data_IF_488676747928
#
_entry.id   IF_488676747928
#
_cell.length_a   1.000
_cell.length_b   1.000
_cell.length_c   1.000
_cell.angle_alpha   90.00
_cell.angle_beta   90.00
_cell.angle_gamma   90.00
#
_symmetry.space_group_name_H-M   'P 1'
#
loop_
_entity.id
_entity.type
_entity.pdbx_description
1 polymer ?
#
# COMPACT_ATOMS: atom_id res chain seq x y z
N UNK A 1 -7.39 39.71 -31.15
CA UNK A 1 -7.08 38.51 -30.80
C UNK A 1 -5.47 38.93 -29.89
N UNK A 2 -5.52 39.14 -29.18
CA UNK A 2 -3.95 38.97 -28.49
C UNK A 2 -2.76 37.62 -28.54
N UNK A 3 -1.39 37.70 -29.13
CA UNK A 3 -0.98 36.80 -29.36
C UNK A 3 -0.47 36.61 -28.02
N UNK A 4 -0.85 35.22 -27.39
CA UNK A 4 -0.61 34.60 -25.91
C UNK A 4 1.09 34.34 -26.17
N UNK A 5 1.82 34.84 -25.91
CA UNK A 5 3.04 34.35 -26.52
C UNK A 5 3.34 33.73 -25.31
N UNK A 6 3.57 32.25 -25.15
CA UNK A 6 4.13 31.27 -24.47
C UNK A 6 5.46 31.65 -23.94
N UNK A 7 6.09 31.51 -22.82
CA UNK A 7 7.25 32.14 -22.05
C UNK A 7 8.28 31.20 -22.71
N UNK A 8 9.25 31.63 -23.15
CA UNK A 8 10.90 30.83 -23.96
C UNK A 8 11.02 29.72 -23.27
N UNK A 9 11.46 28.51 -23.22
CA UNK A 9 11.63 27.68 -22.45
C UNK A 9 12.92 28.02 -22.54
N UNK A 10 13.48 28.06 -21.11
CA UNK A 10 14.92 28.79 -20.88
C UNK A 10 15.80 26.90 -20.46
N UNK A 11 16.44 26.65 -21.33
CA UNK A 11 17.24 25.47 -20.93
C UNK A 11 17.46 25.35 -19.41
N UNK A 12 17.88 23.95 -19.03
CA UNK A 12 17.76 23.74 -17.54
C UNK A 12 16.78 24.26 -16.57
N UNK A 13 15.60 24.83 -17.00
CA UNK A 13 14.51 25.53 -16.04
C UNK A 13 13.42 24.94 -16.76
N UNK A 14 12.30 24.68 -15.72
CA UNK A 14 11.07 24.37 -15.82
C UNK A 14 9.86 24.95 -15.02
N UNK A 15 8.73 25.37 -15.74
CA UNK A 15 7.91 26.12 -15.22
C UNK A 15 7.22 24.86 -13.81
N UNK A 16 6.16 25.89 -13.04
CA UNK A 16 5.39 25.22 -12.08
C UNK A 16 4.61 24.03 -12.49
N UNK A 17 4.18 24.31 -13.56
CA UNK A 17 3.15 23.51 -14.62
C UNK A 17 3.72 22.50 -15.04
N UNK A 18 5.20 22.28 -15.57
CA UNK A 18 5.79 21.65 -16.24
C UNK A 18 6.59 21.00 -14.88
N UNK A 19 7.16 21.15 -13.53
CA UNK A 19 7.37 20.54 -12.45
C UNK A 19 6.41 19.45 -11.78
N UNK A 20 4.81 19.78 -11.45
CA UNK A 20 3.83 19.01 -11.18
C UNK A 20 3.41 18.17 -12.26
N UNK A 21 3.62 18.06 -13.86
CA UNK A 21 3.78 17.32 -14.43
C UNK A 21 5.03 16.02 -14.28
N UNK A 22 6.22 16.20 -14.28
CA UNK A 22 7.06 15.33 -13.69
C UNK A 22 7.14 14.84 -12.47
N UNK A 23 6.62 15.58 -11.54
CA UNK A 23 6.30 14.95 -10.30
C UNK A 23 4.99 14.21 -10.11
N UNK A 24 4.14 14.13 -11.06
CA UNK A 24 3.03 13.75 -11.08
C UNK A 24 1.70 14.34 -9.86
N UNK A 25 2.01 15.48 -9.25
CA UNK A 25 1.41 16.15 -8.25
C UNK A 25 0.99 17.58 -9.21
N UNK A 26 -0.08 17.89 -8.00
CA UNK A 26 -0.88 19.66 -8.53
C UNK A 26 0.02 20.57 -8.08
N UNK A 27 -0.30 21.61 -9.38
CA UNK A 27 0.58 22.82 -9.22
C UNK A 27 0.34 23.49 -7.66
N UNK A 28 -0.51 23.58 -7.04
CA UNK A 28 -0.39 23.91 -5.69
C UNK A 28 0.26 23.10 -4.59
N UNK A 29 0.50 22.19 -5.18
CA UNK A 29 1.70 21.46 -4.41
C UNK A 29 2.98 21.45 -4.18
N UNK A 30 3.31 21.93 -5.77
CA UNK A 30 4.73 22.51 -5.64
C UNK A 30 5.04 23.75 -5.68
N UNK A 31 4.14 24.61 -5.34
CA UNK A 31 3.89 26.05 -4.78
C UNK A 31 3.93 25.99 -3.35
N UNK A 32 3.68 24.82 -2.56
CA UNK A 32 3.64 24.76 -1.06
C UNK A 32 5.33 24.16 -0.83
N UNK A 33 5.48 23.38 -1.62
CA UNK A 33 7.07 23.45 -1.81
C UNK A 33 8.35 24.05 -1.46
N UNK A 34 7.70 25.25 -2.41
CA UNK A 34 8.47 26.30 -2.71
C UNK A 34 8.28 26.98 -1.55
N UNK A 35 7.32 27.44 -1.14
CA UNK A 35 6.54 27.99 0.06
C UNK A 35 7.64 27.53 1.21
N UNK A 36 7.76 26.39 2.03
CA UNK A 36 8.47 25.47 3.01
C UNK A 36 9.68 25.42 2.81
N UNK A 37 10.20 26.26 1.64
CA UNK A 37 11.77 25.78 0.76
C UNK A 37 12.39 24.81 1.00
N UNK A 38 11.82 23.78 0.83
CA UNK A 38 11.82 21.89 0.02
C UNK A 38 12.55 22.02 -1.05
N UNK A 39 11.74 23.13 -2.19
CA UNK A 39 11.96 22.70 -3.58
C UNK A 39 12.50 24.02 -4.04
N UNK A 40 13.91 25.00 -4.53
CA UNK A 40 14.31 25.87 -4.70
C UNK A 40 13.41 26.40 -5.86
N UNK A 41 12.97 27.62 -5.67
CA UNK A 41 12.55 28.22 -7.49
C UNK A 41 13.65 29.45 -7.18
N UNK A 42 13.80 29.98 -8.19
CA UNK A 42 14.28 31.37 -8.85
C UNK A 42 12.94 32.23 -9.52
N UNK A 43 12.24 33.61 -9.02
CA UNK A 43 11.70 34.36 -9.77
C UNK A 43 11.92 34.93 -10.47
N UNK A 44 11.41 35.08 -11.73
CA UNK A 44 12.01 36.33 -13.04
C UNK A 44 10.47 36.62 -13.44
N UNK A 45 10.46 38.20 -12.84
CA UNK A 45 9.24 38.78 -13.92
C UNK A 45 8.08 38.21 -13.24
N UNK A 46 7.77 37.85 -12.03
CA UNK A 46 6.75 37.41 -11.60
C UNK A 46 6.47 35.81 -11.45
N UNK A 47 7.41 35.28 -12.47
CA UNK A 47 6.90 33.70 -12.78
C UNK A 47 8.02 32.78 -11.85
N UNK A 48 7.82 31.69 -11.39
CA UNK A 48 8.76 30.86 -10.91
C UNK A 48 8.94 30.02 -11.78
N UNK A 49 10.77 29.66 -11.64
CA UNK A 49 11.25 28.84 -12.54
C UNK A 49 12.23 28.18 -11.50
N UNK A 50 11.92 26.32 -11.49
CA UNK A 50 12.82 25.01 -11.19
C UNK A 50 13.28 24.77 -12.20
N UNK A 51 14.72 24.61 -11.30
CA UNK A 51 15.80 23.52 -11.96
C UNK A 51 15.15 22.64 -12.55
N UNK A 52 15.50 22.01 -13.87
CA UNK A 52 14.94 20.90 -13.91
C UNK A 52 15.53 19.56 -13.50
N UNK A 53 16.64 19.72 -13.10
CA UNK A 53 17.63 18.50 -12.16
C UNK A 53 17.19 18.36 -10.62
N UNK A 54 16.95 19.63 -9.79
CA UNK A 54 16.01 20.11 -8.39
C UNK A 54 14.85 18.84 -8.56
N UNK A 55 14.15 19.05 -9.72
CA UNK A 55 12.70 18.62 -9.57
C UNK A 55 13.08 17.41 -9.92
N UNK A 56 14.17 16.75 -10.95
CA UNK A 56 14.00 15.22 -10.55
C UNK A 56 14.78 14.13 -9.26
N UNK A 57 15.28 15.29 -8.97
CA UNK A 57 16.17 14.88 -7.85
C UNK A 57 14.88 14.72 -6.85
N UNK A 58 13.77 15.70 -6.76
CA UNK A 58 13.06 16.22 -5.90
C UNK A 58 12.21 14.83 -5.34
N UNK A 59 11.84 14.33 -3.82
CA UNK A 59 11.50 13.00 -2.90
C UNK A 59 10.48 13.78 -2.68
N UNK A 60 9.41 13.50 -3.33
CA UNK A 60 8.02 13.44 -2.50
C UNK A 60 8.09 13.21 -1.26
N UNK A 61 7.35 13.62 -0.53
CA UNK A 61 6.74 13.30 1.03
C UNK A 61 5.90 12.38 0.71
N UNK A 62 5.90 11.18 1.67
CA UNK A 62 4.74 9.92 1.90
C UNK A 62 3.79 10.57 2.39
N UNK A 63 2.50 10.48 1.59
CA UNK A 63 1.45 11.13 2.10
C UNK A 63 0.83 10.61 3.69
N UNK A 64 0.21 11.70 4.33
CA UNK A 64 0.42 11.87 5.91
C UNK A 64 0.69 12.38 6.86
N UNK A 65 0.55 12.85 7.81
CA UNK A 65 1.46 13.23 8.81
C UNK A 65 2.24 11.97 9.48
N UNK A 66 3.87 11.99 9.52
CA UNK A 66 4.61 11.63 10.23
C UNK A 66 4.05 11.35 11.67
N UNK A 67 4.03 9.84 12.12
CA UNK A 67 3.79 9.84 13.48
C UNK A 67 4.89 9.61 14.58
N UNK A 68 5.16 11.10 14.63
CA UNK A 68 6.09 11.27 15.62
C UNK A 68 6.72 10.14 17.17
N UNK A 69 5.58 9.62 17.75
CA UNK A 69 4.99 8.66 18.48
C UNK A 69 4.27 7.25 18.03
N UNK A 70 4.73 6.35 19.00
CA UNK A 70 3.86 4.91 18.29
C UNK A 70 2.95 5.05 19.13
N UNK A 71 2.25 4.42 18.50
CA UNK A 71 0.67 3.98 18.77
C UNK A 71 0.59 3.35 20.16
N UNK A 72 -0.26 3.89 21.08
CA UNK A 72 -0.05 3.13 22.09
C UNK A 72 -0.84 1.74 21.97
N UNK A 73 -0.76 0.72 22.89
CA UNK A 73 -0.91 -0.38 23.04
C UNK A 73 -2.92 -0.34 23.48
N UNK A 74 -3.64 -1.06 22.95
CA UNK A 74 -4.93 -0.45 23.37
C UNK A 74 -5.70 -1.98 23.58
N UNK A 75 -6.58 -2.16 24.46
CA UNK A 75 -7.72 -3.62 24.62
C UNK A 75 -8.97 -3.41 23.53
N UNK A 76 -9.50 -4.17 22.86
CA UNK A 76 -10.60 -4.12 22.42
C UNK A 76 -11.94 -3.91 23.69
N UNK A 77 -13.18 -3.75 23.53
CA UNK A 77 -14.39 -3.56 24.13
C UNK A 77 -14.49 -4.73 24.24
N UNK A 78 -15.14 -5.18 25.68
CA UNK A 78 -15.68 -6.40 25.79
C UNK A 78 -16.67 -6.51 25.22
N UNK A 79 -17.45 -5.77 24.24
CA UNK A 79 -18.45 -5.87 23.28
C UNK A 79 -17.93 -6.24 22.22
N UNK A 80 -17.41 -5.91 22.09
CA UNK A 80 -16.46 -5.93 20.39
C UNK A 80 -15.36 -6.77 20.75
N UNK A 81 -15.43 -8.09 20.05
CA UNK A 81 -13.71 -8.63 20.26
C UNK A 81 -13.50 -8.97 18.35
N UNK A 82 -12.06 -8.93 18.70
CA UNK A 82 -11.13 -8.98 17.03
C UNK A 82 -10.82 -10.71 17.00
N UNK A 83 -11.16 -11.12 15.93
CA UNK A 83 -10.89 -12.47 15.90
C UNK A 83 -9.91 -12.65 14.80
N UNK A 84 -8.58 -13.23 15.08
CA UNK A 84 -7.67 -13.59 13.88
C UNK A 84 -7.61 -14.74 13.49
N UNK A 85 -7.65 -14.62 12.03
CA UNK A 85 -7.25 -16.30 11.86
C UNK A 85 -6.27 -16.19 10.94
N UNK A 86 -5.16 -17.21 11.16
CA UNK A 86 -3.68 -17.28 11.24
C UNK A 86 -3.67 -18.67 10.36
N UNK A 87 -3.31 -18.33 9.26
CA UNK A 87 -3.45 -19.37 8.44
C UNK A 87 -1.44 -19.55 7.58
N UNK A 88 -0.82 -20.72 8.18
CA UNK A 88 0.51 -20.84 7.51
C UNK A 88 0.82 -21.89 6.74
N UNK A 89 1.43 -21.55 5.70
CA UNK A 89 1.33 -22.85 4.50
C UNK A 89 2.57 -22.69 4.11
N UNK A 90 3.35 -23.59 3.80
CA UNK A 90 4.70 -23.72 3.32
C UNK A 90 4.52 -23.43 1.76
N UNK A 91 5.61 -23.04 0.72
CA UNK A 91 5.43 -22.59 -0.50
C UNK A 91 6.19 -23.77 -1.30
N UNK A 92 5.61 -24.24 -2.32
CA UNK A 92 6.11 -25.38 -3.21
C UNK A 92 7.33 -24.81 -3.41
N UNK A 93 8.78 -26.21 -3.14
CA UNK A 93 9.99 -25.50 -3.79
C UNK A 93 10.12 -24.91 -5.14
N UNK A 94 11.01 -23.80 -5.36
CA UNK A 94 11.17 -23.54 -6.83
C UNK A 94 10.21 -22.52 -7.35
N UNK A 95 9.25 -22.65 -6.27
CA UNK A 95 7.32 -21.65 -6.91
C UNK A 95 7.50 -19.79 -6.02
N UNK A 96 8.72 -19.82 -6.06
CA UNK A 96 8.38 -18.21 -5.28
C UNK A 96 8.24 -17.46 -6.09
N UNK A 97 8.84 -17.15 -6.59
CA UNK A 97 8.61 -16.37 -8.16
C UNK A 97 7.34 -16.39 -8.81
N UNK A 98 6.87 -17.62 -9.03
CA UNK A 98 5.47 -17.16 -9.43
C UNK A 98 4.05 -17.04 -8.24
N UNK A 99 4.37 -17.91 -7.36
CA UNK A 99 3.73 -16.92 -6.27
C UNK A 99 3.79 -15.74 -6.14
N UNK A 100 4.91 -14.57 -5.91
CA UNK A 100 5.23 -12.99 -6.35
C UNK A 100 3.93 -12.98 -7.23
N UNK A 101 4.35 -13.14 -8.23
CA UNK A 101 3.62 -12.90 -9.53
C UNK A 101 1.86 -12.95 -9.26
N UNK A 102 1.68 -14.31 -9.17
CA UNK A 102 0.06 -14.50 -8.94
C UNK A 102 -0.83 -13.57 -7.93
N UNK A 103 0.81 -13.28 -6.51
CA UNK A 103 -0.16 -12.71 -5.36
C UNK A 103 -0.21 -10.75 -6.28
N UNK A 104 0.70 -10.82 -7.17
CA UNK A 104 0.76 -9.21 -7.32
C UNK A 104 -0.66 -9.10 -8.58
N UNK A 105 -0.86 -9.96 -9.51
CA UNK A 105 -2.40 -10.69 -10.51
C UNK A 105 -3.40 -10.28 -9.52
N UNK A 106 -3.04 -10.67 -8.21
CA UNK A 106 -4.27 -11.04 -7.48
C UNK A 106 -4.69 -9.52 -7.04
N UNK A 107 -3.60 -8.79 -6.21
CA UNK A 107 -3.45 -7.07 -5.90
C UNK A 107 -4.12 -6.59 -6.77
N UNK A 108 -3.83 -6.22 -8.19
CA UNK A 108 -4.30 -5.43 -9.01
C UNK A 108 -6.27 -5.64 -9.50
N UNK A 109 -5.97 -6.92 -9.41
CA UNK A 109 -7.57 -7.58 -9.74
C UNK A 109 -8.86 -7.24 -8.69
N UNK A 110 -7.96 -7.16 -7.33
CA UNK A 110 -8.72 -7.19 -6.00
C UNK A 110 -9.80 -8.37 -5.53
N UNK A 111 -9.32 -9.43 -5.85
CA UNK A 111 -9.52 -10.80 -5.95
C UNK A 111 -9.48 -10.93 -4.54
N UNK A 112 -10.56 -12.10 -4.04
CA UNK A 112 -10.49 -12.48 -2.53
C UNK A 112 -10.33 -11.36 -1.45
N UNK A 113 -11.83 -10.81 -1.71
CA UNK A 113 -11.73 -9.82 -0.41
C UNK A 113 -12.14 -10.00 0.60
N UNK A 114 -12.59 -11.20 1.38
CA UNK A 114 -13.24 -12.22 2.69
C UNK A 114 -13.61 -10.87 3.20
N UNK A 115 -15.01 -10.96 2.91
CA UNK A 115 -15.84 -9.79 3.45
C UNK A 115 -15.94 -9.51 4.81
N UNK A 116 -16.05 -8.72 5.73
CA UNK A 116 -16.26 -8.65 6.82
C UNK A 116 -14.58 -8.46 7.83
N UNK A 117 -13.59 -8.69 7.00
CA UNK A 117 -11.88 -8.36 7.18
C UNK A 117 -11.91 -6.72 7.33
N UNK A 118 -11.61 -6.59 8.73
CA UNK A 118 -11.33 -5.43 8.84
C UNK A 118 -9.82 -4.87 8.66
N UNK A 119 -8.72 -6.25 8.30
CA UNK A 119 -7.79 -6.02 7.79
C UNK A 119 -7.48 -7.64 7.09
N UNK A 120 -6.42 -7.41 6.40
CA UNK A 120 -5.63 -8.68 5.19
C UNK A 120 -4.16 -8.62 5.17
N UNK A 121 -3.44 -9.24 5.78
CA UNK A 121 -2.20 -9.48 5.63
C UNK A 121 -1.62 -10.82 4.84
N UNK A 122 -0.46 -10.41 3.71
CA UNK A 122 -0.11 -12.40 3.41
C UNK A 122 1.57 -11.42 4.12
N UNK A 123 1.99 -12.29 4.38
CA UNK A 123 3.07 -11.73 5.57
C UNK A 123 4.14 -13.13 4.40
N UNK A 124 5.28 -12.91 3.98
CA UNK A 124 6.59 -13.80 4.13
C UNK A 124 7.30 -14.22 5.37
N UNK A 125 6.85 -15.83 5.94
CA UNK A 125 7.58 -16.10 7.01
C UNK A 125 9.07 -16.24 6.92
N UNK A 126 9.84 -16.24 6.49
CA UNK A 126 11.39 -16.16 6.19
C UNK A 126 11.44 -15.59 4.71
N UNK A 127 13.34 -14.84 4.92
CA UNK A 127 14.15 -14.30 4.00
C UNK A 127 13.72 -15.23 3.22
N UNK A 128 13.79 -16.87 2.39
CA UNK A 128 13.88 -17.47 1.10
C UNK A 128 12.16 -17.74 0.56
N UNK A 129 11.73 -17.54 1.90
CA UNK A 129 10.39 -17.62 1.27
C UNK A 129 9.65 -18.56 1.22
N UNK A 130 10.51 -19.84 2.30
CA UNK A 130 9.76 -21.37 2.27
C UNK A 130 7.96 -20.97 2.84
N UNK A 131 7.93 -19.97 3.65
CA UNK A 131 6.22 -20.23 4.07
C UNK A 131 5.93 -18.86 4.05
N UNK A 132 4.51 -19.00 3.85
CA UNK A 132 3.65 -17.72 3.74
C UNK A 132 2.33 -17.81 5.36
N UNK A 133 2.66 -16.52 5.67
CA UNK A 133 1.10 -15.79 6.13
C UNK A 133 0.44 -15.53 5.80
N UNK A 134 -0.75 -15.93 6.22
CA UNK A 134 -1.70 -14.96 5.53
C UNK A 134 -2.43 -14.85 7.04
N UNK A 135 -2.91 -13.45 7.29
CA UNK A 135 -3.91 -12.83 8.49
C UNK A 135 -5.00 -12.41 8.17
N UNK A 136 -5.93 -12.59 8.89
CA UNK A 136 -7.16 -12.27 8.27
C UNK A 136 -7.71 -11.71 9.92
N UNK A 137 -8.26 -10.26 9.60
CA UNK A 137 -8.69 -9.81 11.15
C UNK A 137 -10.27 -9.83 10.62
N UNK A 138 -10.86 -10.21 12.24
CA UNK A 138 -12.40 -10.47 11.95
C UNK A 138 -12.95 -9.31 13.25
N UNK A 139 -13.87 -8.31 12.91
CA UNK A 139 -14.75 -8.42 14.38
C UNK A 139 -15.93 -9.69 14.28
N UNK A 140 -15.58 -9.58 15.74
CA UNK A 140 -16.96 -11.01 15.63
C UNK A 140 -18.59 -10.51 15.60
N UNK A 141 -18.90 -9.20 15.87
CA UNK A 141 -19.78 -8.89 15.10
C UNK A 141 -20.44 -8.70 13.70
N UNK A 142 -19.20 -8.37 12.97
CA UNK A 142 -19.09 -8.44 11.11
C UNK A 142 -19.05 -9.62 10.57
N UNK A 143 -18.54 -10.80 11.22
CA UNK A 143 -17.99 -11.78 10.87
C UNK A 143 -19.09 -12.83 9.94
N UNK A 144 -18.76 -13.17 8.79
CA UNK A 144 -19.66 -13.85 8.26
C UNK A 144 -19.63 -15.32 8.66
N UNK A 145 -20.95 -16.28 8.49
CA UNK A 145 -20.51 -17.58 8.77
C UNK A 145 -19.66 -18.71 8.53
N UNK A 146 -19.66 -19.37 8.86
CA UNK A 146 -18.13 -20.35 8.57
C UNK A 146 -18.68 -20.65 7.27
N UNK A 147 -19.67 -21.15 6.60
CA UNK A 147 -19.69 -21.84 5.79
C UNK A 147 -19.00 -20.53 4.55
N UNK A 148 -19.55 -19.28 4.65
CA UNK A 148 -19.37 -18.38 3.81
C UNK A 148 -17.32 -18.05 3.74
N UNK A 149 -16.91 -17.92 5.08
CA UNK A 149 -15.84 -18.25 5.39
C UNK A 149 -14.92 -19.10 4.88
N UNK A 150 -15.48 -20.43 4.81
CA UNK A 150 -15.08 -21.69 4.47
C UNK A 150 -15.09 -21.39 2.32
N UNK A 151 -15.85 -21.01 2.33
CA UNK A 151 -15.99 -20.97 0.30
C UNK A 151 -15.10 -20.15 0.21
N UNK A 152 -15.02 -18.89 0.86
CA UNK A 152 -13.85 -17.66 0.20
C UNK A 152 -12.60 -18.45 0.65
N UNK A 153 -12.30 -19.07 1.55
CA UNK A 153 -10.82 -19.78 1.59
C UNK A 153 -10.67 -20.77 0.71
N UNK A 154 -11.57 -21.49 0.57
CA UNK A 154 -11.31 -22.39 -0.87
C UNK A 154 -11.15 -21.71 -2.00
N UNK A 155 -12.03 -20.88 -2.40
CA UNK A 155 -11.35 -20.35 -3.72
C UNK A 155 -10.15 -20.09 -3.65
N UNK A 156 -9.73 -18.82 -2.61
CA UNK A 156 -8.60 -18.21 -2.40
C UNK A 156 -7.26 -20.19 -2.51
N UNK A 157 -7.48 -21.12 -1.93
CA UNK A 157 -6.65 -22.20 -1.59
C UNK A 157 -6.37 -22.95 -3.61
N UNK A 158 -7.54 -23.10 -3.93
CA UNK A 158 -7.72 -23.17 -5.48
C UNK A 158 -6.87 -22.67 -6.26
N UNK A 159 -6.89 -21.10 -6.02
CA UNK A 159 -5.83 -20.02 -7.37
C UNK A 159 -4.33 -19.83 -6.51
N UNK A 160 -4.19 -20.88 -5.84
CA UNK A 160 -2.89 -20.86 -5.28
C UNK A 160 -2.48 -22.45 -5.05
N UNK A 161 -2.96 -23.41 -5.18
CA UNK A 161 -3.10 -24.93 -5.25
C UNK A 161 -1.63 -24.97 -5.87
N UNK A 162 -0.61 -24.45 -7.09
CA UNK A 162 0.36 -25.30 -7.56
C UNK A 162 1.20 -24.31 -6.96
N UNK A 163 1.45 -23.44 -6.02
CA UNK A 163 2.60 -22.86 -5.53
C UNK A 163 2.57 -22.86 -3.87
N UNK A 164 1.49 -23.48 -3.58
CA UNK A 164 1.07 -23.27 -1.76
C UNK A 164 0.60 -24.83 -1.80
N UNK A 165 1.90 -25.64 -0.28
CA UNK A 165 1.13 -27.01 -0.16
C UNK A 165 0.50 -26.70 0.95
N UNK A 166 -1.10 -26.87 1.14
CA UNK A 166 -2.45 -26.71 1.07
C UNK A 166 -2.30 -28.03 2.38
N UNK A 167 -2.06 -28.93 1.94
CA UNK A 167 -2.19 -30.15 3.25
C UNK A 167 -1.28 -30.27 4.20
N UNK A 168 0.14 -29.38 3.71
CA UNK A 168 0.45 -28.82 5.09
C UNK A 168 0.08 -27.57 5.61
N UNK A 169 -0.70 -27.07 5.56
CA UNK A 169 -1.09 -25.85 5.90
C UNK A 169 -1.61 -25.77 7.47
N UNK A 170 -1.17 -25.13 8.24
CA UNK A 170 -1.70 -24.61 9.65
C UNK A 170 -2.64 -23.58 9.65
N UNK A 171 -3.68 -23.93 10.53
CA UNK A 171 -4.84 -22.64 10.17
C UNK A 171 -5.23 -22.77 11.55
N UNK A 172 -5.14 -21.38 12.71
CA UNK A 172 -5.80 -21.19 13.61
C UNK A 172 -6.59 -20.11 13.83
N UNK A 173 -7.44 -19.99 14.54
CA UNK A 173 -8.40 -18.86 14.85
C UNK A 173 -8.59 -18.93 16.35
N UNK A 174 -7.89 -17.19 16.74
CA UNK A 174 -7.36 -16.71 18.16
C UNK A 174 -8.17 -15.17 17.99
N UNK A 175 -8.49 -14.98 19.64
CA UNK A 175 -8.98 -13.58 19.80
C UNK A 175 -7.65 -12.91 20.00
N UNK A 176 -7.85 -11.57 19.55
CA UNK A 176 -6.78 -10.49 19.53
C UNK A 176 -7.01 -9.70 20.80
N UNK A 177 -5.84 -10.06 21.89
CA UNK A 177 -6.01 -9.27 23.04
C UNK A 177 -5.46 -8.30 23.36
N UNK A 178 -4.41 -7.14 22.38
CA UNK A 178 -3.90 -6.33 22.07
C UNK A 178 -4.62 -5.12 20.77
N UNK A 179 -4.21 -3.73 20.56
CA UNK A 179 -4.31 -3.79 19.52
C UNK A 179 -3.62 -2.35 19.38
N UNK A 180 -3.25 -1.43 17.88
CA UNK A 180 -2.43 0.05 18.13
C UNK A 180 -3.07 0.58 16.89
#
# INVERSE_FOLDING_TARGET
MADIHEFPDIPGYVSIKQAALMLGITDKRVYRYIEIGRLPAYKASGVFLLSEEDVKQFKLNPPGRLRTNPPRWRTYSSRSKVLATDVQVPVVPGKQEELLHTLAAMQESNRHPFPGTIARYIIKGDDALTCLHIVLLWKDTDMPDEATRQHELEAFQKELADVLEWESAHITTNETLLYT
#
